data_IF_307203295755
#
_entry.id   IF_307203295755
#
_cell.length_a   1.000
_cell.length_b   1.000
_cell.length_c   1.000
_cell.angle_alpha   90.00
_cell.angle_beta   90.00
_cell.angle_gamma   90.00
#
_symmetry.space_group_name_H-M   'P 1'
#
loop_
_entity.id
_entity.type
_entity.pdbx_description
1 polymer ?
#
# COMPACT_ATOMS: atom_id res chain seq x y z
N UNK A 1 -26.56 14.01 -20.70
CA UNK A 1 -26.33 13.45 -19.92
C UNK A 1 -25.69 11.98 -20.40
N UNK A 2 -24.46 11.55 -19.72
CA UNK A 2 -23.60 10.52 -20.35
C UNK A 2 -23.73 9.72 -18.29
N UNK A 3 -24.98 8.02 -18.75
CA UNK A 3 -24.00 7.47 -17.67
C UNK A 3 -23.20 6.21 -18.13
N UNK A 4 -22.58 5.96 -16.92
CA UNK A 4 -21.92 4.55 -16.93
C UNK A 4 -22.71 3.21 -16.23
N UNK A 5 -23.11 2.49 -16.86
CA UNK A 5 -23.60 1.44 -15.80
C UNK A 5 -22.38 0.29 -15.53
N UNK A 6 -22.22 -0.10 -14.53
CA UNK A 6 -21.26 -1.12 -13.96
C UNK A 6 -21.84 -2.42 -13.52
N UNK A 7 -21.00 -3.67 -13.46
CA UNK A 7 -21.58 -4.70 -12.43
C UNK A 7 -21.72 -4.12 -10.92
N UNK A 8 -22.95 -4.52 -10.20
CA UNK A 8 -22.68 -3.95 -9.13
C UNK A 8 -22.28 -5.12 -7.90
N UNK A 9 -21.71 -4.54 -7.18
CA UNK A 9 -20.27 -4.96 -6.33
C UNK A 9 -20.68 -5.37 -4.92
N UNK A 10 -21.23 -6.48 -4.36
CA UNK A 10 -22.20 -7.04 -3.17
C UNK A 10 -21.85 -6.42 -2.24
N UNK A 11 -19.90 -6.29 -2.02
CA UNK A 11 -18.97 -6.90 -0.68
C UNK A 11 -18.87 -5.46 -0.83
N UNK A 12 -19.00 -4.24 -1.52
CA UNK A 12 -18.41 -2.68 -2.04
C UNK A 12 -17.33 -3.06 -1.75
N UNK A 13 -16.15 -2.05 -1.76
CA UNK A 13 -14.97 -2.10 -1.59
C UNK A 13 -14.13 -2.58 -1.00
N UNK A 14 -12.68 -2.58 -1.04
CA UNK A 14 -11.84 -4.05 -0.17
C UNK A 14 -11.50 -3.37 1.12
N UNK A 15 -11.20 -1.68 1.41
CA UNK A 15 -11.64 -1.27 2.94
C UNK A 15 -12.46 -1.35 3.72
N UNK A 16 -14.47 -0.93 2.83
CA UNK A 16 -15.33 -1.61 4.08
C UNK A 16 -15.31 -3.33 4.13
N UNK A 17 -14.93 -4.33 3.14
CA UNK A 17 -14.85 -5.12 2.97
C UNK A 17 -13.82 -5.99 4.40
N UNK A 18 -12.56 -5.80 4.33
CA UNK A 18 -11.63 -6.10 5.57
C UNK A 18 -12.33 -5.64 6.70
N UNK A 19 -12.93 -4.27 6.73
CA UNK A 19 -13.29 -3.97 8.12
C UNK A 19 -14.61 -4.63 8.78
N UNK A 20 -15.24 -5.06 7.94
CA UNK A 20 -16.38 -6.30 8.09
C UNK A 20 -16.17 -7.51 8.44
N UNK A 21 -15.05 -8.15 7.83
CA UNK A 21 -14.37 -9.39 7.42
C UNK A 21 -13.67 -9.86 8.88
N UNK A 22 -13.10 -8.46 9.44
CA UNK A 22 -11.78 -8.87 10.27
C UNK A 22 -11.80 -10.22 11.35
N UNK A 23 -13.16 -10.30 11.74
CA UNK A 23 -13.18 -11.57 13.02
C UNK A 23 -13.37 -13.43 12.27
N UNK A 24 -13.30 -13.15 10.88
CA UNK A 24 -13.36 -14.26 9.95
C UNK A 24 -12.98 -14.66 8.58
N UNK A 25 -12.01 -13.40 8.31
CA UNK A 25 -11.05 -13.59 7.23
C UNK A 25 -9.80 -14.27 7.00
N UNK A 26 -10.23 -15.84 6.75
CA UNK A 26 -8.90 -16.53 7.07
C UNK A 26 -7.96 -16.52 5.90
N UNK A 27 -6.73 -16.83 6.20
CA UNK A 27 -5.74 -17.40 5.46
C UNK A 27 -5.93 -17.36 3.95
N UNK A 28 -6.79 -18.64 3.68
CA UNK A 28 -6.98 -18.80 2.20
C UNK A 28 -7.52 -17.77 1.51
N UNK A 29 -8.80 -17.25 2.37
CA UNK A 29 -9.53 -16.06 1.89
C UNK A 29 -8.67 -14.80 1.42
N UNK A 30 -7.53 -14.54 1.81
CA UNK A 30 -6.83 -13.37 1.92
C UNK A 30 -6.11 -13.48 1.10
N UNK A 31 -5.48 -14.61 0.68
CA UNK A 31 -4.48 -15.28 -0.34
C UNK A 31 -4.98 -15.07 -1.66
N UNK A 32 -6.67 -15.56 -1.45
CA UNK A 32 -7.41 -15.76 -2.80
C UNK A 32 -7.55 -14.05 -3.18
N UNK A 33 -8.08 -12.99 -2.36
CA UNK A 33 -8.44 -11.63 -3.04
C UNK A 33 -6.91 -11.03 -3.36
N UNK A 34 -5.43 -11.00 -2.80
CA UNK A 34 -4.56 -10.79 -3.38
C UNK A 34 -3.93 -11.50 -4.33
N UNK A 35 -4.54 -12.39 -4.77
CA UNK A 35 -3.88 -13.27 -6.53
C UNK A 35 -4.93 -12.59 -6.93
N UNK A 36 -5.91 -12.22 -7.01
CA UNK A 36 -7.10 -11.47 -7.61
C UNK A 36 -6.77 -10.57 -8.39
N UNK A 37 -5.93 -9.20 -6.98
CA UNK A 37 -5.56 -7.89 -7.49
C UNK A 37 -4.28 -8.40 -8.59
N UNK A 38 -3.34 -9.28 -7.91
CA UNK A 38 -2.56 -9.02 -8.37
C UNK A 38 -2.52 -9.32 -10.14
N UNK A 39 -3.07 -10.71 -10.35
CA UNK A 39 -3.38 -10.98 -11.72
C UNK A 39 -4.31 -10.08 -12.71
N UNK A 40 -5.49 -9.00 -11.67
CA UNK A 40 -5.97 -7.95 -12.25
C UNK A 40 -5.58 -6.85 -12.38
N UNK A 41 -4.20 -6.93 -11.74
CA UNK A 41 -3.13 -5.89 -12.00
C UNK A 41 -1.58 -5.81 -12.92
N UNK A 42 -1.68 -7.01 -13.61
CA UNK A 42 -0.66 -7.47 -14.30
C UNK A 42 -1.67 -7.56 -15.57
N UNK A 43 -2.75 -7.36 -15.54
CA UNK A 43 -3.59 -7.59 -16.85
C UNK A 43 -3.90 -6.12 -17.56
N UNK A 44 -3.72 -5.38 -16.41
CA UNK A 44 -4.08 -3.67 -16.65
C UNK A 44 -2.29 -3.22 -17.40
N UNK A 45 -1.57 -3.86 -16.79
CA UNK A 45 -0.04 -3.36 -17.03
C UNK A 45 0.46 -3.97 -18.78
N UNK A 46 -0.18 -5.25 -18.81
CA UNK A 46 0.33 -5.77 -19.94
C UNK A 46 -0.37 -5.05 -21.23
N UNK A 47 -1.49 -4.93 -20.95
CA UNK A 47 -2.16 -4.16 -21.28
C UNK A 47 -1.30 -2.14 -21.73
N UNK A 48 -0.88 -1.90 -21.51
CA UNK A 48 0.27 -0.80 -21.41
C UNK A 48 -0.28 0.30 -20.54
N UNK A 49 -1.35 0.13 -19.62
CA UNK A 49 -2.23 1.01 -18.77
C UNK A 49 -1.69 1.14 -17.45
N UNK A 50 -1.43 2.28 -16.90
CA UNK A 50 -0.79 2.67 -15.82
C UNK A 50 -2.36 2.69 -14.76
N UNK A 51 -2.36 2.31 -13.62
CA UNK A 51 -3.58 2.72 -12.79
C UNK A 51 -3.74 4.25 -12.12
N UNK A 52 -2.59 4.67 -11.83
CA UNK A 52 -2.06 5.69 -10.69
C UNK A 52 -3.06 6.36 -9.72
N UNK A 53 -3.90 5.43 -9.19
CA UNK A 53 -4.94 5.92 -7.83
C UNK A 53 -5.46 4.61 -7.47
N UNK A 54 -4.61 3.33 -7.67
CA UNK A 54 -4.76 2.21 -6.85
C UNK A 54 -4.33 1.85 -5.15
N UNK A 55 -5.89 2.03 -4.94
CA UNK A 55 -6.12 1.48 -3.41
C UNK A 55 -7.22 0.51 -2.94
N UNK A 56 -7.27 0.59 -1.89
CA UNK A 56 -8.69 -0.07 -1.35
C UNK A 56 -9.90 0.27 -1.48
N UNK A 57 -10.25 1.27 -1.56
CA UNK A 57 -11.09 1.58 -1.91
C UNK A 57 -11.46 1.96 -3.93
N UNK A 58 -10.68 1.49 -4.78
CA UNK A 58 -10.90 1.49 -6.14
C UNK A 58 -10.31 -0.36 -6.28
N UNK A 59 -10.36 -0.76 -5.25
CA UNK A 59 -10.79 -2.64 -5.59
C UNK A 59 -11.74 -2.45 -4.88
N UNK A 60 -12.59 -3.66 -5.78
CA UNK A 60 -14.21 -3.59 -5.50
C UNK A 60 -14.11 -5.45 -5.22
N UNK A 61 -15.33 -6.09 -4.23
CA UNK A 61 -15.42 -7.52 -3.92
C UNK A 61 -16.87 -8.04 -4.31
N UNK A 62 -16.99 -9.00 -4.78
CA UNK A 62 -17.93 -9.85 -4.70
C UNK A 62 -17.68 -10.76 -3.97
N UNK A 63 -19.01 -12.11 -4.35
CA UNK A 63 -19.03 -13.28 -3.34
C UNK A 63 -17.44 -14.07 -3.54
N UNK A 64 -16.97 -13.98 -4.66
CA UNK A 64 -15.84 -14.95 -4.86
C UNK A 64 -14.44 -14.18 -5.22
N UNK A 65 -14.71 -13.49 -6.10
CA UNK A 65 -13.30 -12.34 -6.52
C UNK A 65 -13.33 -10.91 -5.53
N UNK A 66 -11.80 -10.47 -6.60
CA UNK A 66 -11.94 -8.96 -6.21
C UNK A 66 -11.05 -8.83 -8.05
N UNK A 67 -11.56 -7.31 -8.15
CA UNK A 67 -11.85 -6.50 -9.12
C UNK A 67 -11.06 -5.30 -9.23
N UNK A 68 -10.27 -4.94 -9.77
CA UNK A 68 -9.69 -2.84 -9.61
C UNK A 68 -10.40 -2.51 -10.64
N UNK A 69 -11.27 -1.33 -9.97
CA UNK A 69 -12.27 -0.44 -10.94
C UNK A 69 -11.48 0.59 -10.89
N UNK A 70 -12.66 1.69 -11.03
CA UNK A 70 -12.03 3.40 -11.41
C UNK A 70 -10.84 3.86 -11.92
N UNK A 71 -11.36 3.42 -13.25
CA UNK A 71 -10.25 3.98 -13.84
C UNK A 71 -10.04 5.55 -14.65
N UNK A 72 -10.90 6.13 -14.02
CA UNK A 72 -10.92 7.66 -14.61
C UNK A 72 -9.89 8.23 -14.69
N UNK A 73 -8.56 7.75 -14.20
CA UNK A 73 -7.47 8.37 -14.13
C UNK A 73 -6.57 7.91 -15.09
N UNK A 74 -6.64 6.45 -15.65
CA UNK A 74 -5.65 5.35 -16.22
C UNK A 74 -5.15 6.05 -17.58
N UNK A 75 -4.48 5.86 -17.48
CA UNK A 75 -3.31 6.76 -18.96
C UNK A 75 -2.36 5.27 -19.51
N UNK A 76 -2.54 5.16 -21.06
CA UNK A 76 -0.88 4.98 -21.67
C UNK A 76 -0.20 5.04 -21.22
N UNK A 77 1.12 3.76 -20.85
CA UNK A 77 2.25 3.92 -19.88
C UNK A 77 3.52 4.81 -21.02
N UNK A 78 3.07 5.04 -22.46
CA UNK A 78 4.09 5.94 -23.67
C UNK A 78 3.65 6.79 -23.57
N UNK A 79 2.20 7.61 -22.68
CA UNK A 79 2.41 8.47 -23.08
C UNK A 79 3.12 9.75 -22.11
N UNK A 80 3.89 10.58 -22.96
CA UNK A 80 5.27 11.59 -22.68
C UNK A 80 4.31 12.60 -21.67
N UNK A 81 3.88 12.57 -20.50
CA UNK A 81 3.77 14.12 -19.46
C UNK A 81 4.60 14.58 -19.10
N UNK A 82 5.79 14.53 -19.94
CA UNK A 82 6.96 15.36 -19.41
C UNK A 82 6.79 16.86 -19.45
N UNK A 83 5.56 17.28 -19.80
CA UNK A 83 5.33 19.10 -19.94
C UNK A 83 4.24 19.33 -19.01
N UNK A 84 3.81 18.78 -18.10
CA UNK A 84 3.52 18.65 -16.78
C UNK A 84 3.72 19.50 -15.80
N UNK A 85 3.83 20.81 -15.82
CA UNK A 85 4.41 21.94 -14.94
C UNK A 85 3.68 22.01 -13.37
N UNK A 86 2.65 21.08 -13.33
CA UNK A 86 1.75 20.91 -11.81
C UNK A 86 2.51 19.86 -11.01
N UNK A 87 2.99 20.35 -10.01
CA UNK A 87 3.30 19.41 -9.03
C UNK A 87 2.43 18.98 -8.46
N UNK A 88 1.54 18.93 -8.52
CA UNK A 88 -0.29 18.74 -8.19
C UNK A 88 -0.32 17.22 -8.28
N UNK A 89 -0.31 16.17 -6.80
CA UNK A 89 -0.55 14.46 -7.73
C UNK A 89 -1.77 14.12 -6.95
N UNK A 90 -2.24 13.85 -7.53
CA UNK A 90 -3.34 13.42 -7.44
C UNK A 90 -3.43 11.75 -6.20
N UNK A 91 -4.22 11.30 -5.53
CA UNK A 91 -4.35 9.74 -4.68
C UNK A 91 -4.38 9.76 -3.46
N UNK A 92 -4.16 8.82 -2.86
CA UNK A 92 -4.24 8.53 -1.42
C UNK A 92 -2.71 7.78 -0.55
N UNK A 93 -2.58 9.20 0.17
CA UNK A 93 -0.86 9.62 0.27
C UNK A 93 -0.02 8.33 0.39
N UNK A 94 -0.98 7.32 1.11
CA UNK A 94 0.09 6.03 1.98
C UNK A 94 0.21 5.14 1.00
N UNK A 95 -0.76 5.11 -0.19
CA UNK A 95 -0.69 4.30 -0.96
C UNK A 95 0.28 4.88 -2.48
N UNK A 96 0.98 5.84 -2.10
CA UNK A 96 1.78 6.53 -3.39
C UNK A 96 3.06 6.19 -3.15
N UNK A 97 3.47 5.68 -4.38
CA UNK A 97 5.14 5.45 -4.43
C UNK A 97 5.86 6.97 -4.01
N UNK A 98 7.05 6.94 -3.39
CA UNK A 98 7.92 8.10 -2.97
C UNK A 98 8.31 8.50 -3.80
N UNK A 99 8.65 8.55 -5.30
CA UNK A 99 8.88 8.86 -6.21
C UNK A 99 7.61 10.12 -6.72
N UNK A 100 6.49 9.47 -6.56
CA UNK A 100 5.26 9.80 -6.83
C UNK A 100 5.01 11.34 -5.65
N UNK A 101 5.17 10.86 -4.83
CA UNK A 101 4.58 12.09 -3.77
C UNK A 101 6.16 13.46 -3.79
N UNK A 102 6.56 13.02 -4.33
CA UNK A 102 7.86 13.99 -4.93
C UNK A 102 7.21 14.80 -6.12
N UNK A 103 6.39 14.43 -6.45
CA UNK A 103 5.91 15.07 -8.16
C UNK A 103 6.14 14.54 -9.68
N UNK A 104 6.83 13.43 -9.28
CA UNK A 104 7.50 12.70 -10.23
C UNK A 104 5.81 12.06 -11.05
N UNK A 105 6.10 11.69 -12.40
CA UNK A 105 4.66 10.74 -12.61
C UNK A 105 4.89 9.80 -12.71
N UNK A 106 3.23 9.35 -12.39
CA UNK A 106 2.92 7.82 -12.06
C UNK A 106 3.41 6.93 -13.20
N UNK A 107 4.11 5.56 -12.90
CA UNK A 107 4.46 4.92 -13.87
C UNK A 107 3.92 3.41 -13.62
N UNK A 108 4.04 2.29 -14.11
CA UNK A 108 3.83 0.85 -14.02
C UNK A 108 4.50 0.49 -12.44
N UNK A 109 5.64 1.04 -12.10
CA UNK A 109 6.49 0.41 -11.17
C UNK A 109 6.05 1.46 -10.10
N UNK A 110 5.07 2.67 -9.78
CA UNK A 110 4.24 2.90 -8.61
C UNK A 110 3.37 2.45 -8.45
N UNK A 111 2.12 2.12 -9.15
CA UNK A 111 1.29 1.36 -9.35
C UNK A 111 1.35 -0.04 -7.81
N UNK A 112 2.90 -0.46 -8.63
CA UNK A 112 3.32 -2.27 -7.73
C UNK A 112 3.55 -1.39 -6.68
N UNK A 113 4.25 -0.22 -6.45
CA UNK A 113 4.32 0.04 -4.95
C UNK A 113 2.94 0.33 -4.03
N UNK A 114 2.30 0.52 -4.59
CA UNK A 114 0.66 0.67 -4.21
C UNK A 114 0.46 -1.12 -3.36
N UNK A 115 0.64 -1.52 -4.92
CA UNK A 115 0.09 -3.24 -4.60
C UNK A 115 0.57 -3.91 -3.57
N UNK A 116 1.99 -3.10 -2.86
CA UNK A 116 2.95 -4.22 -2.14
C UNK A 116 1.91 -3.45 -0.91
N UNK A 117 1.87 -2.57 -0.75
CA UNK A 117 0.99 -1.53 0.66
C UNK A 117 -0.14 -2.21 0.59
N UNK A 118 -0.90 -2.57 -0.10
CA UNK A 118 -2.22 -3.01 -0.20
C UNK A 118 -2.33 -4.60 -0.04
N UNK A 119 -1.39 -5.68 -0.27
CA UNK A 119 -0.96 -6.75 -0.01
C UNK A 119 -0.73 -6.69 1.33
N UNK A 120 -0.10 -5.99 2.03
CA UNK A 120 0.23 -5.89 3.09
C UNK A 120 -1.22 -5.74 4.19
N UNK A 121 -2.06 -4.34 3.54
CA UNK A 121 -3.40 -4.06 4.21
C UNK A 121 -3.78 -5.57 4.49
N UNK A 122 -3.93 -6.04 3.59
CA UNK A 122 -5.26 -6.92 3.70
C UNK A 122 -4.84 -8.56 4.36
N UNK A 123 -3.06 -8.65 4.48
CA UNK A 123 -2.87 -9.58 6.02
C UNK A 123 -2.69 -8.87 6.94
N UNK A 124 -2.79 -7.66 7.50
CA UNK A 124 -2.75 -7.15 8.58
C UNK A 124 -4.28 -6.50 9.58
N UNK A 125 -4.86 -6.55 8.18
CA UNK A 125 -5.85 -5.81 8.00
C UNK A 125 -6.47 -4.58 8.54
N UNK A 126 -5.03 -3.85 9.13
CA UNK A 126 -4.78 -2.74 9.45
C UNK A 126 -4.26 -1.63 8.60
N UNK A 127 -5.24 -0.09 8.06
CA UNK A 127 -4.65 0.33 6.93
C UNK A 127 -2.95 0.85 6.95
N UNK A 128 -2.48 1.51 5.97
CA UNK A 128 -0.85 1.78 6.91
C UNK A 128 -1.21 3.36 7.44
N UNK A 129 -0.37 3.14 8.14
CA UNK A 129 0.14 4.63 9.12
C UNK A 129 -1.16 4.95 9.88
N UNK A 130 -2.12 3.87 10.35
CA UNK A 130 -3.42 4.13 10.88
C UNK A 130 -3.24 5.27 12.14
N UNK A 131 -2.41 4.84 12.85
CA UNK A 131 -1.62 5.52 13.98
C UNK A 131 -1.23 7.18 13.87
N UNK A 132 -1.02 7.24 12.36
CA UNK A 132 -0.69 8.66 12.29
C UNK A 132 -1.04 9.69 12.10
N UNK A 133 -0.90 11.30 11.78
CA UNK A 133 -1.55 12.43 11.02
C UNK A 133 -0.74 11.81 9.57
N UNK A 134 -1.62 11.98 8.93
CA UNK A 134 -1.04 11.76 7.25
C UNK A 134 -1.03 13.50 6.40
N UNK A 135 0.16 13.58 6.88
CA UNK A 135 0.75 15.14 6.98
C UNK A 135 1.90 14.94 6.23
N UNK A 136 2.46 16.22 6.27
CA UNK A 136 3.84 16.20 5.53
C UNK A 136 4.68 15.93 6.05
N UNK A 137 4.97 15.45 7.46
CA UNK A 137 6.15 14.50 8.12
C UNK A 137 5.58 13.12 7.71
N UNK A 138 4.98 12.53 7.64
CA UNK A 138 4.63 11.63 7.24
C UNK A 138 5.15 11.31 5.86
N UNK A 139 4.78 11.94 5.28
CA UNK A 139 5.60 11.91 3.45
C UNK A 139 6.99 12.23 3.33
N UNK A 140 7.36 12.97 4.31
CA UNK A 140 8.88 13.18 4.73
C UNK A 140 9.72 11.40 4.86
N UNK A 141 9.01 11.07 6.17
CA UNK A 141 9.62 10.00 6.34
C UNK A 141 9.37 8.42 5.37
N UNK A 142 8.45 8.59 4.90
CA UNK A 142 8.30 7.50 3.76
C UNK A 142 9.10 7.53 2.54
N UNK A 143 9.67 8.94 2.14
CA UNK A 143 10.77 9.11 1.37
C UNK A 143 12.29 8.83 2.17
N UNK A 144 12.37 9.27 3.39
CA UNK A 144 13.51 8.84 4.49
C UNK A 144 13.57 7.18 4.72
N UNK A 145 12.64 6.36 4.15
CA UNK A 145 12.44 5.05 4.16
C UNK A 145 12.03 4.25 5.03
N UNK A 146 10.74 5.13 5.69
CA UNK A 146 9.54 4.46 6.46
C UNK A 146 8.70 3.45 5.80
N UNK A 147 7.89 2.60 5.84
CA UNK A 147 7.05 1.72 5.41
C UNK A 147 6.61 1.13 6.66
N UNK A 148 4.88 0.97 5.81
CA UNK A 148 3.94 0.24 7.10
C UNK A 148 5.05 -1.30 7.43
N UNK A 149 4.23 -1.47 8.80
CA UNK A 149 4.85 -2.85 9.60
C UNK A 149 4.37 -3.77 8.50
N UNK A 150 5.18 -4.65 8.54
CA UNK A 150 4.24 -5.85 8.09
C UNK A 150 4.06 -6.79 9.20
N UNK A 151 3.18 -7.43 9.58
CA UNK A 151 2.90 -8.60 10.51
C UNK A 151 4.03 -9.83 10.35
N UNK A 152 3.95 -9.98 12.12
CA UNK A 152 5.40 -11.34 12.36
C UNK A 152 4.76 -12.54 11.84
N UNK A 153 3.12 -12.75 11.45
CA UNK A 153 2.27 -13.70 11.44
C UNK A 153 2.41 -14.32 9.40
N UNK A 154 3.13 -13.09 9.10
CA UNK A 154 2.94 -13.16 7.35
C UNK A 154 4.22 -14.08 7.03
N UNK A 155 3.94 -14.70 6.28
CA UNK A 155 4.53 -16.25 5.21
C UNK A 155 6.32 -15.27 5.03
N UNK A 156 7.03 -15.64 5.11
CA UNK A 156 8.33 -15.22 4.55
C UNK A 156 8.14 -14.81 3.54
N UNK A 157 7.86 -15.34 2.18
CA UNK A 157 7.85 -15.35 0.87
C UNK A 157 6.82 -13.87 0.67
N UNK A 158 5.80 -14.01 1.55
CA UNK A 158 5.32 -12.46 1.32
C UNK A 158 6.22 -11.51 1.98
N UNK A 159 6.55 -11.56 2.89
CA UNK A 159 7.09 -10.51 3.54
C UNK A 159 8.38 -9.79 2.64
N UNK A 160 9.00 -11.40 1.90
CA UNK A 160 9.89 -10.74 0.80
C UNK A 160 9.56 -9.73 -0.59
N UNK A 161 7.75 -10.69 -1.05
CA UNK A 161 7.42 -9.60 -2.07
C UNK A 161 7.10 -8.33 -1.92
N UNK A 162 6.69 -8.16 -0.88
CA UNK A 162 6.34 -6.48 -0.25
C UNK A 162 7.10 -5.66 0.00
N UNK A 163 7.98 -6.41 0.74
CA UNK A 163 9.09 -5.31 0.40
C UNK A 163 9.99 -5.66 -1.02
N UNK A 164 10.07 -6.15 -2.07
CA UNK A 164 10.26 -5.57 -3.48
C UNK A 164 9.48 -4.85 -4.08
N UNK A 165 8.15 -4.91 -3.60
CA UNK A 165 7.37 -4.07 -4.67
C UNK A 165 7.31 -2.61 -3.71
N UNK A 166 7.80 -2.47 -2.52
CA UNK A 166 7.92 -0.87 -2.28
C UNK A 166 9.22 -0.58 -2.10
N UNK A 167 10.22 -0.89 -2.84
CA UNK A 167 11.36 -0.62 -2.60
C UNK A 167 11.27 0.91 -2.93
N UNK A 168 12.28 1.96 -2.48
CA UNK A 168 12.33 3.38 -2.69
C UNK A 168 12.87 3.16 -4.47
N UNK A 169 13.49 2.72 -5.06
CA UNK A 169 13.76 2.60 -6.51
C UNK A 169 12.79 1.92 -7.22
N UNK A 170 12.28 2.46 -8.62
CA UNK A 170 11.55 2.03 -9.26
C UNK A 170 11.98 1.11 -9.91
N UNK A 171 12.85 1.02 -10.54
CA UNK A 171 13.55 0.11 -11.18
C UNK A 171 14.16 -1.43 -10.35
N UNK A 172 14.10 -0.98 -8.97
CA UNK A 172 14.33 -2.28 -8.06
C UNK A 172 12.84 -3.24 -7.97
N UNK A 173 11.71 -2.66 -8.41
CA UNK A 173 10.23 -3.01 -8.20
C UNK A 173 10.43 -4.50 -9.10
N UNK A 174 9.68 -5.69 -8.87
CA UNK A 174 8.81 -6.34 -9.78
C UNK A 174 8.48 -5.81 -10.62
N UNK A 175 8.01 -6.01 -12.09
CA UNK A 175 6.79 -6.45 -12.80
C UNK A 175 5.50 -6.54 -12.24
N UNK A 176 4.39 -6.08 -12.41
CA UNK A 176 3.21 -6.64 -11.92
C UNK A 176 3.16 -8.12 -12.39
N UNK A 177 3.21 -8.64 -13.50
CA UNK A 177 3.29 -9.84 -13.71
C UNK A 177 4.43 -11.26 -12.99
N UNK A 178 5.62 -9.97 -12.74
CA UNK A 178 6.83 -11.15 -11.86
C UNK A 178 6.15 -10.86 -10.35
N UNK A 179 5.57 -10.36 -9.97
CA UNK A 179 4.75 -10.77 -8.79
C UNK A 179 4.16 -11.28 -8.70
N UNK A 180 2.51 -11.39 -9.33
CA UNK A 180 1.75 -12.41 -9.90
C UNK A 180 2.11 -13.99 -10.38
N UNK A 181 2.71 -13.57 -10.96
CA UNK A 181 4.02 -15.10 -11.13
C UNK A 181 4.62 -15.86 -10.09
N UNK A 182 5.12 -15.08 -9.16
CA UNK A 182 5.96 -15.35 -7.63
C UNK A 182 5.05 -15.85 -7.21
N UNK A 183 3.70 -15.06 -6.93
CA UNK A 183 2.37 -15.52 -6.06
C UNK A 183 1.83 -16.56 -6.45
N UNK A 184 2.10 -17.03 -7.40
CA UNK A 184 0.90 -18.01 -8.15
C UNK A 184 1.98 -19.48 -7.90
N UNK A 185 3.19 -19.40 -8.26
CA UNK A 185 4.07 -20.18 -7.79
C UNK A 185 3.84 -20.75 -6.32
N UNK A 186 4.08 -19.79 -5.47
CA UNK A 186 3.93 -20.43 -4.10
C UNK A 186 2.83 -20.71 -3.45
N UNK A 187 1.48 -20.02 -4.00
CA UNK A 187 0.00 -20.73 -3.87
C UNK A 187 -0.21 -22.05 -4.25
N UNK A 188 0.43 -22.26 -5.66
CA UNK A 188 0.08 -23.61 -6.10
C UNK A 188 1.06 -24.68 -5.44
N UNK A 189 2.14 -24.38 -4.97
CA UNK A 189 3.21 -24.86 -3.64
C UNK A 189 2.12 -25.28 -2.87
N UNK A 190 1.70 -24.13 -2.07
CA UNK A 190 0.49 -24.65 -0.77
C UNK A 190 0.07 -24.83 -0.77
N UNK A 191 -1.09 -25.04 -2.10
CA UNK A 191 -2.42 -25.87 -2.28
C UNK A 191 -1.67 -27.42 -2.50
N UNK A 192 -0.96 -27.54 -2.92
CA UNK A 192 0.12 -28.87 -3.74
C UNK A 192 -0.07 -30.14 -2.37
N UNK A 193 0.86 -28.92 -0.96
CA UNK A 193 1.41 -29.20 0.13
C UNK A 193 0.02 -29.94 1.28
N UNK A 194 -0.67 -28.92 1.13
CA UNK A 194 -2.13 -28.66 1.86
C UNK A 194 -2.47 -29.88 1.35
N UNK A 195 -2.40 -30.72 0.79
CA UNK A 195 -3.24 -31.78 0.23
C UNK A 195 -2.33 -32.70 0.36
N UNK A 196 -1.49 -32.72 0.80
CA UNK A 196 -0.54 -34.05 1.53
C UNK A 196 -0.06 -34.17 2.56
N UNK A 197 -0.23 -32.93 3.02
CA UNK A 197 -0.14 -32.76 4.76
C UNK A 197 -1.12 -31.76 5.69
N UNK A 198 -1.90 -32.50 5.86
CA UNK A 198 -2.95 -32.45 6.88
C UNK A 198 -1.95 -31.78 8.55
N UNK A 199 -1.31 -31.00 8.55
CA UNK A 199 -0.65 -30.14 9.93
C UNK A 199 0.39 -29.58 9.07
N UNK A 200 0.01 -28.24 8.96
CA UNK A 200 0.94 -26.90 9.16
C UNK A 200 -0.28 -26.36 10.36
N UNK A 201 0.15 -26.28 12.06
CA UNK A 201 -0.75 -26.32 12.74
C UNK A 201 -0.29 -24.68 13.09
N UNK A 202 -0.84 -23.74 11.99
CA UNK A 202 -1.55 -22.71 12.11
C UNK A 202 -2.48 -22.70 13.56
N UNK A 203 -1.95 -22.12 14.33
CA UNK A 203 -2.53 -22.02 15.45
C UNK A 203 -3.67 -21.08 14.96
N UNK A 204 -4.61 -21.08 14.24
CA UNK A 204 -5.76 -20.01 13.44
C UNK A 204 -5.80 -19.90 14.81
N UNK A 205 -6.76 -20.29 15.72
CA UNK A 205 -7.25 -19.50 17.37
C UNK A 205 -6.12 -18.33 17.82
N UNK A 206 -4.93 -19.02 18.02
CA UNK A 206 -4.22 -18.26 19.13
C UNK A 206 -3.37 -16.36 18.19
N UNK A 207 -3.31 -17.17 16.96
CA UNK A 207 -3.22 -16.08 15.75
C UNK A 207 -4.19 -15.15 15.73
N UNK A 208 -5.41 -15.75 15.46
CA UNK A 208 -6.39 -14.26 15.42
C UNK A 208 -6.87 -14.22 16.59
N UNK A 209 -7.09 -14.41 17.84
CA UNK A 209 -7.15 -13.65 18.61
C UNK A 209 -5.91 -12.42 19.49
N UNK A 210 -4.52 -12.71 18.73
CA UNK A 210 -3.56 -11.64 18.94
C UNK A 210 -4.00 -10.54 17.88
N UNK A 211 -4.43 -11.00 16.72
CA UNK A 211 -4.67 -10.06 15.54
C UNK A 211 -5.94 -9.07 15.98
N UNK A 212 -6.60 -9.82 16.88
CA UNK A 212 -8.20 -8.86 16.86
C UNK A 212 -7.95 -8.35 18.25
N UNK A 213 -6.94 -8.71 19.42
CA UNK A 213 -6.97 -7.95 20.29
C UNK A 213 -5.80 -6.93 19.80
N UNK A 214 -5.29 -6.88 18.88
CA UNK A 214 -4.03 -5.80 18.41
C UNK A 214 -5.18 -4.70 17.50
N UNK A 215 -6.33 -5.40 16.79
CA UNK A 215 -6.93 -4.57 16.14
C UNK A 215 -8.16 -3.58 16.89
N UNK A 216 -8.11 -4.05 17.95
CA UNK A 216 -9.04 -3.68 19.45
C UNK A 216 -8.76 -1.98 20.04
N UNK A 217 -6.84 -2.68 19.90
CA UNK A 217 -6.28 -1.58 20.38
C UNK A 217 -5.62 -0.32 19.60
N UNK A 218 -5.39 -0.67 18.07
CA UNK A 218 -5.08 0.07 17.04
C UNK A 218 -6.57 1.45 16.61
N UNK A 219 -6.70 2.30 17.50
CA UNK A 219 -7.47 3.45 17.56
C UNK A 219 -6.89 4.42 15.80
N UNK A 220 -7.57 4.52 14.86
CA UNK A 220 -7.14 5.30 13.76
C UNK A 220 -6.85 6.75 13.86
N UNK A 221 -5.99 7.19 14.67
CA UNK A 221 -5.79 8.76 14.33
C UNK A 221 -6.64 9.86 13.36
N UNK A 222 -7.11 10.90 13.91
CA UNK A 222 -8.00 11.26 13.65
C UNK A 222 -7.83 12.66 12.36
N UNK A 223 -6.41 12.58 12.32
CA UNK A 223 -5.98 13.00 11.20
C UNK A 223 -5.15 12.29 9.46
N UNK A 224 -5.69 11.06 10.12
CA UNK A 224 -5.59 9.81 8.78
C UNK A 224 -6.54 9.81 8.03
N UNK A 225 -6.34 10.04 6.61
CA UNK A 225 -7.15 10.28 5.01
C UNK A 225 -7.11 9.02 4.39
N UNK A 226 -7.95 8.66 4.10
CA UNK A 226 -7.82 7.38 2.99
C UNK A 226 -8.67 7.38 1.87
N UNK A 227 -8.74 8.80 1.53
CA UNK A 227 -9.43 9.45 0.11
C UNK A 227 -8.97 9.65 -0.92
N UNK A 228 -9.23 10.01 -1.99
CA UNK A 228 -8.38 10.19 -3.26
C UNK A 228 -8.49 11.91 -2.86
N UNK A 229 -7.34 12.60 -2.94
CA UNK A 229 -6.85 14.37 -3.34
C UNK A 229 -6.09 14.69 -3.45
N UNK A 230 -5.93 15.92 -4.45
CA UNK A 230 -5.02 16.59 -4.46
C UNK A 230 -4.00 17.07 -3.54
N UNK A 231 -2.70 16.52 -3.69
CA UNK A 231 -1.61 16.86 -2.82
C UNK A 231 -0.54 17.74 -3.38
N UNK A 232 0.45 18.86 -3.02
CA UNK A 232 1.30 19.14 -3.01
C UNK A 232 2.50 19.37 -2.44
N UNK A 233 3.22 18.22 -2.72
CA UNK A 233 4.56 18.41 -1.21
C UNK A 233 5.64 19.05 -2.11
N UNK A 234 6.42 19.83 -1.44
CA UNK A 234 7.47 20.34 -1.98
C UNK A 234 9.18 19.71 -0.93
N UNK A 235 10.03 20.00 -1.77
CA UNK A 235 11.35 19.99 -1.05
C UNK A 235 11.41 18.30 -0.61
N UNK A 236 11.42 17.20 -0.66
CA UNK A 236 11.09 16.48 0.01
C UNK A 236 12.44 15.54 -0.64
N UNK A 237 12.89 15.10 0.15
CA UNK A 237 14.42 13.94 -0.19
C UNK A 237 14.66 12.97 -1.29
N UNK A 238 15.57 12.40 -1.74
CA UNK A 238 15.72 11.76 -2.89
C UNK A 238 15.18 10.57 -2.02
N UNK A 239 14.23 9.39 -2.81
CA UNK A 239 13.57 7.96 -1.89
C UNK A 239 14.50 7.34 -1.40
N UNK A 240 14.96 6.14 -0.22
CA UNK A 240 15.72 5.69 0.35
C UNK A 240 15.16 4.60 0.90
N UNK A 241 15.74 3.25 0.63
CA UNK A 241 15.05 2.33 1.82
C UNK A 241 16.03 2.05 2.82
N UNK A 242 15.10 2.47 3.86
CA UNK A 242 15.87 2.35 5.78
C UNK A 242 15.99 0.65 5.78
N UNK A 243 17.63 0.86 6.57
CA UNK A 243 17.88 -1.15 6.57
C UNK A 243 17.19 -1.53 7.88
N UNK A 244 16.58 -1.05 8.94
CA UNK A 244 16.02 -1.58 10.05
C UNK A 244 14.81 0.09 10.40
N UNK A 245 13.29 -0.55 10.19
CA UNK A 245 12.53 -0.09 10.78
C UNK A 245 12.33 0.50 11.91
N UNK A 246 12.49 -0.68 12.87
CA UNK A 246 12.39 -0.18 13.94
C UNK A 246 12.97 0.68 14.83
N UNK A 247 15.06 0.92 14.77
CA UNK A 247 15.27 1.65 14.87
C UNK A 247 15.16 3.22 14.33
N UNK A 248 14.35 3.31 12.94
CA UNK A 248 13.67 4.23 12.37
C UNK A 248 12.87 5.46 13.32
N UNK A 249 11.78 4.25 13.59
CA UNK A 249 10.53 4.82 14.64
C UNK A 249 10.95 5.39 16.14
N UNK A 250 12.30 3.92 16.58
CA UNK A 250 12.45 4.74 17.78
C UNK A 250 13.39 5.90 18.27
N UNK A 251 14.10 6.17 16.59
CA UNK A 251 14.83 7.90 16.21
C UNK A 251 13.65 8.28 16.45
N UNK A 252 12.70 8.39 15.38
CA UNK A 252 11.61 9.47 15.48
C UNK A 252 11.11 9.85 16.77
N UNK A 253 10.54 8.82 17.34
CA UNK A 253 10.05 8.98 18.56
C UNK A 253 10.47 9.48 19.47
N UNK A 254 11.72 9.38 20.06
CA UNK A 254 12.78 10.05 20.60
C UNK A 254 12.53 11.71 19.78
N UNK A 255 13.46 11.77 19.08
CA UNK A 255 13.06 13.37 18.49
C UNK A 255 11.69 13.94 18.67
N UNK A 256 10.86 13.76 18.51
CA UNK A 256 9.14 13.84 18.84
C UNK A 256 9.10 13.93 20.59
N UNK A 257 9.71 13.72 21.57
CA UNK A 257 9.73 13.84 22.66
C UNK A 257 10.25 14.63 23.30
N UNK A 258 11.98 14.92 22.66
CA UNK A 258 12.85 15.41 23.23
C UNK A 258 12.83 16.86 22.51
N UNK A 259 11.56 17.32 21.43
CA UNK A 259 11.75 19.01 20.63
C UNK A 259 12.36 18.47 19.77
N UNK A 260 13.12 18.52 19.22
CA UNK A 260 14.73 18.18 18.11
C UNK A 260 13.25 18.01 16.91
N UNK A 261 12.28 17.51 16.86
CA UNK A 261 11.73 17.42 15.41
C UNK A 261 11.00 18.80 15.13
N UNK A 262 10.12 19.26 16.00
CA UNK A 262 10.25 20.45 15.70
C UNK A 262 11.06 22.02 15.68
N UNK A 263 12.45 21.58 15.77
CA UNK A 263 13.28 22.49 15.54
C UNK A 263 13.67 22.15 14.13
N UNK A 264 14.05 20.90 13.77
CA UNK A 264 14.15 20.26 12.20
C UNK A 264 12.84 20.97 11.39
N UNK A 265 11.61 20.85 11.92
CA UNK A 265 10.67 21.33 11.19
C UNK A 265 10.64 22.66 10.94
N UNK A 266 10.93 23.04 12.17
CA UNK A 266 10.77 24.85 11.79
C UNK A 266 11.75 25.06 11.24
N UNK A 267 13.02 24.65 11.30
CA UNK A 267 14.28 24.73 10.13
C UNK A 267 14.42 24.88 8.82
N UNK A 268 13.17 23.71 8.42
CA UNK A 268 13.09 23.08 7.46
C UNK A 268 11.65 23.81 6.38
N UNK A 269 11.10 24.53 7.55
CA UNK A 269 10.45 25.59 7.13
C UNK A 269 10.55 26.97 6.83
N UNK A 270 12.06 27.39 7.90
CA UNK A 270 12.41 28.83 7.79
C UNK A 270 13.42 28.81 7.00
N UNK A 271 13.95 27.77 6.26
CA UNK A 271 15.02 27.60 5.26
C UNK A 271 13.94 28.67 3.59
N UNK A 272 12.84 28.34 4.16
CA UNK A 272 11.84 29.02 2.84
C UNK A 272 11.14 30.36 3.26
N UNK A 273 12.16 31.42 4.25
CA UNK A 273 12.35 32.83 4.02
C UNK A 273 13.48 32.85 3.65
N UNK A 274 13.99 32.70 2.24
CA UNK A 274 14.88 33.89 1.55
C UNK A 274 13.85 34.64 0.56
N UNK A 275 13.78 35.86 0.81
CA UNK A 275 13.39 36.67 -0.35
C UNK A 275 14.04 36.79 -2.01
#
# INVERSE_FOLDING_TARGET
>A
NYALVLQYMENGDLRKYLKRTVNIFTWDQRLNKIYDICLALSNIHVHGFIHKDLHPGNIFIDPTFAYIGDFGFCMPANENLSNSTNKNIYGVMPYMAPEVLRGKSHTLASDVYSLGVIINEIITVTPPFNNEPHDYCLVLDICRGLRPNIGEETPTFLKELIKKCWDAKPDKRPTSGEVFRILSYHLNTYKSISLKRLSYNFNESTNITNLLLKIQKDEKHPKAIYISQLHNFQNLPEPINCRNQQEFISSRYNKIRTGKFFIIYMLLLSSKIKV
#
